data_IF_801127576935
#
_entry.id   IF_801127576935
#
_cell.length_a   1.000
_cell.length_b   1.000
_cell.length_c   1.000
_cell.angle_alpha   90.00
_cell.angle_beta   90.00
_cell.angle_gamma   90.00
#
_symmetry.space_group_name_H-M   'P 1'
#
loop_
_entity.id
_entity.type
_entity.pdbx_description
1 polymer ?
#
# COMPACT_ATOMS: atom_id res chain seq x y z
N UNK A 1 -0.84 30.89 -6.78
CA UNK A 1 -1.79 29.50 -6.45
C UNK A 1 -0.87 28.81 -6.04
N UNK A 2 -0.53 28.37 -5.08
CA UNK A 2 0.18 27.45 -4.56
C UNK A 2 -0.04 25.82 -5.26
N UNK A 3 1.03 25.54 -6.14
CA UNK A 3 0.93 23.89 -6.83
C UNK A 3 0.95 22.73 -5.82
N UNK A 4 -0.38 22.16 -5.54
CA UNK A 4 -0.51 21.08 -4.93
C UNK A 4 0.71 20.41 -4.81
N UNK A 5 1.34 19.85 -3.92
CA UNK A 5 2.48 19.08 -3.90
C UNK A 5 2.22 17.63 -4.48
N UNK A 6 2.99 16.95 -5.88
CA UNK A 6 2.65 15.66 -6.73
C UNK A 6 2.48 14.52 -5.60
N UNK A 7 1.24 13.99 -6.09
CA UNK A 7 0.99 12.70 -4.99
C UNK A 7 1.92 11.13 -6.07
N UNK A 8 2.30 10.33 -5.08
CA UNK A 8 2.96 9.51 -5.27
C UNK A 8 2.38 8.10 -5.19
N UNK A 9 2.43 7.12 -5.51
CA UNK A 9 1.87 5.78 -5.51
C UNK A 9 2.81 4.87 -4.33
N UNK A 10 2.71 5.53 -2.89
CA UNK A 10 3.41 4.51 -2.14
C UNK A 10 3.70 3.07 -2.19
N UNK A 11 2.41 2.20 -2.09
CA UNK A 11 2.23 0.60 -2.53
C UNK A 11 0.85 0.32 -3.20
N UNK A 12 1.13 -0.93 -3.84
CA UNK A 12 -0.05 -1.29 -4.91
C UNK A 12 -0.21 -2.29 -4.65
N UNK A 13 -1.16 -3.53 -4.55
CA UNK A 13 -1.78 -4.16 -4.28
C UNK A 13 -2.76 -4.62 -4.82
N UNK A 14 -2.52 -6.23 -5.09
CA UNK A 14 -3.39 -6.79 -5.64
C UNK A 14 -4.06 -7.93 -5.47
N UNK A 15 -5.47 -8.51 -5.45
CA UNK A 15 -5.89 -9.91 -4.70
C UNK A 15 -7.56 -10.50 -5.87
N UNK A 16 -7.39 -11.70 -5.64
CA UNK A 16 -8.99 -12.06 -6.61
C UNK A 16 -9.65 -11.03 -5.55
N UNK A 17 -10.87 -10.23 -6.37
CA UNK A 17 -11.55 -9.81 -5.89
C UNK A 17 -11.24 -8.49 -5.86
N UNK A 18 -10.05 -7.42 -6.05
CA UNK A 18 -10.24 -6.28 -5.89
C UNK A 18 -8.40 -5.98 -5.40
N UNK A 19 -8.22 -4.52 -4.85
CA UNK A 19 -7.17 -4.24 -4.51
C UNK A 19 -7.00 -2.86 -3.61
N UNK A 20 -5.82 -2.25 -3.29
CA UNK A 20 -5.00 -1.41 -2.47
C UNK A 20 -4.18 -0.32 -3.32
N UNK A 21 -4.72 0.98 -3.57
CA UNK A 21 -3.67 1.74 -3.47
C UNK A 21 -3.78 3.01 -2.60
N UNK A 22 -2.68 2.76 -1.51
CA UNK A 22 -1.53 3.85 -0.53
C UNK A 22 -0.58 5.02 -1.60
N UNK A 23 -2.15 5.83 -1.56
CA UNK A 23 -0.96 6.97 -2.30
C UNK A 23 -0.44 8.19 -0.71
N UNK A 24 0.65 8.49 -1.52
CA UNK A 24 1.60 9.23 -0.60
C UNK A 24 1.70 11.10 -1.03
N UNK A 25 1.15 11.83 -0.22
CA UNK A 25 2.01 13.33 -0.24
C UNK A 25 3.11 14.04 0.03
N UNK A 26 3.77 14.53 -0.08
CA UNK A 26 5.24 15.07 0.88
C UNK A 26 4.32 16.78 1.34
N UNK A 27 4.51 16.76 2.27
CA UNK A 27 4.18 17.99 3.00
C UNK A 27 5.76 18.45 3.65
N UNK A 28 5.78 19.78 3.63
CA UNK A 28 6.83 20.22 4.94
C UNK A 28 7.01 19.57 6.15
N UNK A 29 6.38 19.49 6.58
CA UNK A 29 6.33 18.51 7.79
C UNK A 29 6.35 16.50 8.06
N UNK A 30 6.18 16.33 6.82
CA UNK A 30 6.22 14.90 6.55
C UNK A 30 5.97 14.54 5.13
N UNK A 31 4.70 13.32 5.43
CA UNK A 31 4.12 12.62 4.82
C UNK A 31 2.54 12.37 5.23
N UNK A 32 1.87 13.04 4.09
CA UNK A 32 0.08 12.22 4.18
C UNK A 32 -0.23 10.84 3.42
N UNK A 33 -1.08 10.26 4.24
CA UNK A 33 -1.82 9.21 2.84
C UNK A 33 -2.91 9.19 2.28
N UNK A 34 -3.11 8.75 1.48
CA UNK A 34 -4.58 8.00 1.21
C UNK A 34 -4.49 6.70 0.88
N UNK A 35 -5.52 5.95 1.41
CA UNK A 35 -6.03 4.61 0.88
C UNK A 35 -7.63 4.91 -0.35
N UNK A 36 -7.00 3.76 -1.41
CA UNK A 36 -7.81 3.75 -2.38
C UNK A 36 -8.20 2.35 -2.28
N UNK A 37 -9.41 1.71 -2.38
CA UNK A 37 -9.76 0.27 -2.44
C UNK A 37 -10.46 -0.01 -3.81
N UNK A 38 -10.30 -1.10 -4.35
CA UNK A 38 -11.43 -1.06 -5.31
C UNK A 38 -11.59 -2.59 -5.66
N UNK A 39 -13.09 -3.01 -5.84
CA UNK A 39 -13.16 -4.37 -5.63
C UNK A 39 -13.50 -4.78 -7.23
N UNK A 40 -13.34 -5.89 -8.19
CA UNK A 40 -13.74 -6.52 -9.12
C UNK A 40 -15.16 -6.40 -9.29
N UNK A 41 -15.80 -6.65 -8.37
CA UNK A 41 -17.09 -6.25 -8.47
C UNK A 41 -18.02 -4.76 -8.31
N UNK A 42 -16.80 -4.40 -8.70
CA UNK A 42 -18.08 -2.45 -8.18
C UNK A 42 -18.12 -2.85 -9.70
N UNK A 43 -19.20 -2.68 -10.67
CA UNK A 43 -19.42 -2.04 -12.09
C UNK A 43 -19.14 -1.09 -12.07
N UNK A 44 -18.61 -0.87 -13.30
CA UNK A 44 -18.14 0.57 -13.87
C UNK A 44 -18.66 1.65 -14.03
N UNK A 45 -19.68 1.73 -13.45
CA UNK A 45 -21.16 2.81 -13.40
C UNK A 45 -21.70 3.21 -11.83
N UNK A 46 -20.90 2.96 -10.74
CA UNK A 46 -21.73 3.17 -9.79
C UNK A 46 -20.47 3.78 -8.52
N UNK A 47 -20.14 5.35 -8.26
CA UNK A 47 -19.08 5.21 -7.59
C UNK A 47 -17.74 5.38 -8.13
N UNK A 48 -17.42 6.76 -8.21
CA UNK A 48 -15.96 7.21 -8.14
C UNK A 48 -15.12 6.68 -6.77
N UNK A 49 -14.09 6.38 -6.65
CA UNK A 49 -13.24 5.43 -5.84
C UNK A 49 -13.36 5.94 -4.72
N UNK A 50 -14.40 5.95 -3.39
CA UNK A 50 -14.35 6.95 -2.09
C UNK A 50 -13.17 7.55 -1.78
N UNK A 51 -12.67 8.28 -1.90
CA UNK A 51 -11.46 9.03 -1.48
C UNK A 51 -11.50 9.36 -0.46
N UNK A 52 -10.87 7.90 0.34
CA UNK A 52 -11.07 8.41 1.80
C UNK A 52 -10.05 9.48 2.69
N UNK A 53 -9.57 9.94 3.42
CA UNK A 53 -9.63 11.67 4.39
C UNK A 53 -8.08 11.10 3.84
N UNK A 54 -7.31 12.29 4.16
CA UNK A 54 -5.87 12.06 3.82
C UNK A 54 -5.41 11.61 6.10
N UNK A 55 -4.74 10.57 5.47
CA UNK A 55 -4.28 10.15 6.81
C UNK A 55 -2.83 10.56 7.19
N UNK A 56 -2.67 10.94 9.12
CA UNK A 56 -1.24 11.25 9.28
C UNK A 56 -0.20 10.32 9.23
N UNK A 57 -0.03 9.44 9.05
CA UNK A 57 1.15 8.23 8.81
C UNK A 57 0.92 6.92 7.85
N UNK A 58 1.86 6.59 7.70
CA UNK A 58 1.67 4.94 6.93
C UNK A 58 0.89 4.07 7.89
N UNK A 59 1.22 4.29 8.78
CA UNK A 59 0.89 2.58 10.02
C UNK A 59 -0.94 3.19 9.72
N UNK A 60 -1.48 4.25 9.68
CA UNK A 60 -2.68 4.90 9.81
C UNK A 60 -3.23 4.25 8.26
N UNK A 61 -2.33 4.64 7.06
CA UNK A 61 -3.16 3.79 5.83
C UNK A 61 -3.30 2.24 5.77
N UNK A 62 -2.35 1.64 6.67
CA UNK A 62 -2.18 0.46 6.07
C UNK A 62 -3.35 -0.55 7.32
N UNK A 63 -3.24 0.40 8.53
CA UNK A 63 -4.38 0.10 9.10
C UNK A 63 -5.90 0.07 8.86
N UNK A 64 -6.66 0.75 7.38
CA UNK A 64 -7.41 0.83 6.46
C UNK A 64 -7.43 -0.39 5.65
N UNK A 65 -6.93 -1.44 5.04
CA UNK A 65 -6.32 -2.11 4.11
C UNK A 65 -6.29 -3.35 5.00
N UNK A 66 -6.78 -4.69 4.39
CA UNK A 66 -6.85 -5.93 4.89
C UNK A 66 -5.76 -6.23 5.52
N UNK A 67 -6.19 -6.92 7.17
CA UNK A 67 -4.77 -7.24 7.79
C UNK A 67 -3.93 -8.70 7.14
N UNK A 68 -4.45 -9.23 6.10
CA UNK A 68 -3.31 -10.20 5.33
C UNK A 68 -3.03 -9.72 4.23
N UNK A 69 -2.88 -8.49 4.09
CA UNK A 69 -2.21 -7.34 2.96
C UNK A 69 -0.88 -8.01 2.79
N UNK A 70 0.32 -8.78 3.34
CA UNK A 70 1.22 -8.53 3.06
C UNK A 70 1.41 -10.26 2.08
N UNK A 71 -0.28 -11.18 2.00
CA UNK A 71 -0.37 -12.36 1.36
C UNK A 71 -0.64 -11.44 -0.13
N UNK A 72 -1.22 -10.35 -0.24
CA UNK A 72 -1.88 -9.81 -1.74
C UNK A 72 -0.49 -9.97 -2.79
N UNK A 73 -0.89 -9.64 -3.89
CA UNK A 73 -0.02 -9.58 -4.89
C UNK A 73 0.85 -7.89 -5.33
N UNK A 74 1.69 -7.58 -4.42
CA UNK A 74 2.31 -6.07 -4.64
C UNK A 74 3.11 -6.07 -6.09
N UNK A 75 2.55 -4.41 -6.46
CA UNK A 75 3.25 -4.58 -7.89
C UNK A 75 3.45 -3.36 -8.01
N UNK A 76 3.96 -2.58 -6.96
CA UNK A 76 4.39 -0.88 -6.85
C UNK A 76 4.77 -0.88 -5.25
N UNK A 77 6.18 -0.38 -4.90
CA UNK A 77 6.64 0.08 -3.68
C UNK A 77 7.20 1.54 -3.94
N UNK A 78 6.76 2.42 -3.08
CA UNK A 78 7.76 3.76 -3.68
C UNK A 78 9.31 3.84 -2.73
N UNK A 79 10.12 4.27 -3.36
CA UNK A 79 11.86 3.69 -2.87
C UNK A 79 11.74 4.13 -1.54
N UNK A 80 11.68 5.24 -1.32
CA UNK A 80 11.82 5.55 -0.19
C UNK A 80 10.48 4.92 1.00
N UNK A 81 9.91 4.37 0.79
CA UNK A 81 9.01 3.46 1.89
C UNK A 81 9.49 2.13 2.01
N UNK A 82 10.54 1.82 0.79
CA UNK A 82 10.79 0.23 0.79
C UNK A 82 11.14 -0.06 2.14
N UNK A 83 12.10 0.40 3.02
CA UNK A 83 12.11 -0.18 3.99
C UNK A 83 11.09 -0.05 5.49
N UNK A 84 9.85 0.65 5.21
CA UNK A 84 9.28 0.91 5.95
C UNK A 84 8.24 -0.53 5.57
N UNK A 85 8.05 -0.92 4.42
CA UNK A 85 6.83 -1.73 3.85
C UNK A 85 8.02 -3.49 4.50
N UNK A 86 9.14 -3.30 4.19
CA UNK A 86 9.95 -4.16 4.62
C UNK A 86 9.81 -4.92 5.99
N UNK A 87 10.12 -3.52 6.81
CA UNK A 87 9.53 -3.98 8.22
C UNK A 87 8.29 -4.16 8.58
N UNK A 88 6.80 -4.54 8.34
CA UNK A 88 5.84 -4.98 8.06
C UNK A 88 5.54 -6.00 7.67
N UNK A 89 5.93 -6.13 6.04
CA UNK A 89 5.79 -7.77 5.94
C UNK A 89 7.20 -8.78 6.31
N UNK A 90 8.05 -8.10 7.18
CA UNK A 90 9.07 -9.15 8.44
C UNK A 90 7.97 -9.50 9.39
N UNK A 91 7.25 -8.44 10.21
CA UNK A 91 6.44 -8.80 11.14
C UNK A 91 5.52 -9.37 11.37
N UNK A 92 4.63 -9.41 9.75
CA UNK A 92 3.94 -10.40 9.38
C UNK A 92 4.30 -11.42 9.38
N UNK A 93 5.51 -11.85 9.04
CA UNK A 93 5.51 -13.10 8.24
C UNK A 93 6.16 -13.76 9.94
N UNK A 94 6.86 -13.45 10.96
CA UNK A 94 6.83 -13.74 11.88
C UNK A 94 5.88 -14.34 13.01
N UNK A 95 4.84 -13.84 12.53
CA UNK A 95 3.47 -13.95 13.14
C UNK A 95 2.61 -15.32 12.25
N UNK A 96 2.52 -15.00 10.83
CA UNK A 96 2.16 -16.07 9.45
C UNK A 96 2.88 -15.90 8.31
N UNK A 97 3.42 -17.17 8.56
CA UNK A 97 4.43 -17.50 7.93
C UNK A 97 3.69 -17.13 6.10
N UNK A 98 4.73 -16.34 5.32
CA UNK A 98 4.54 -16.48 3.72
C UNK A 98 5.10 -17.54 3.53
N UNK A 99 4.24 -17.52 1.97
CA UNK A 99 4.92 -18.87 1.73
C UNK A 99 6.07 -18.17 0.39
N UNK A 100 7.09 -18.82 -0.34
CA UNK A 100 8.55 -18.52 -0.84
C UNK A 100 7.80 -17.33 -2.02
N UNK A 101 6.98 -18.13 -2.76
CA UNK A 101 6.44 -17.01 -4.36
C UNK A 101 5.92 -15.66 -3.39
N UNK A 102 5.43 -15.94 -2.60
CA UNK A 102 4.94 -14.38 -1.35
C UNK A 102 5.78 -13.74 -1.35
N UNK A 103 7.28 -14.09 -0.36
CA UNK A 103 8.00 -13.26 -0.37
C UNK A 103 9.30 -13.03 -2.09
N UNK A 104 9.24 -13.98 -2.45
CA UNK A 104 9.73 -13.71 -4.03
C UNK A 104 8.84 -12.27 -4.68
N UNK A 105 7.69 -11.80 -4.20
CA UNK A 105 7.00 -11.01 -5.19
C UNK A 105 7.46 -9.36 -4.58
N UNK A 106 7.35 -9.60 -3.00
CA UNK A 106 7.93 -8.60 -1.98
C UNK A 106 9.88 -8.72 -2.41
N UNK A 107 10.43 -9.23 -2.84
CA UNK A 107 11.99 -9.64 -3.23
C UNK A 107 11.73 -8.04 -4.23
N UNK A 108 11.37 -9.12 -5.30
CA UNK A 108 10.81 -8.31 -7.01
C UNK A 108 11.09 -6.86 -6.77
N UNK A 109 10.42 -6.30 -5.87
CA UNK A 109 10.47 -4.56 -5.58
C UNK A 109 11.35 -4.48 -4.18
N UNK A 110 12.29 -5.49 -4.77
CA UNK A 110 13.56 -4.58 -3.49
C UNK A 110 13.27 -4.17 -1.91
N UNK A 111 11.96 -5.25 -1.33
CA UNK A 111 11.77 -5.54 -0.40
C UNK A 111 12.16 -6.69 0.43
N UNK A 112 13.60 -6.73 0.69
CA UNK A 112 14.15 -7.94 0.99
C UNK A 112 14.46 -8.31 2.73
N UNK A 113 15.01 -9.61 2.78
CA UNK A 113 15.38 -10.22 4.22
C UNK A 113 16.82 -9.73 3.87
N UNK A 114 17.73 -8.92 4.99
CA UNK A 114 19.34 -8.87 4.80
C UNK A 114 19.51 -10.25 5.36
#
# INVERSE_FOLDING_TARGET
MSASAPVHTILRLSGEGGGYRIEGQPLPTGWQFRVHSHSIWDEPDQGDPVDLPWLPSLDAAISRINRGWPMLYPSEVHPDFISAIRQRVLAFHDHTPLKASELDRWHALGVTAS
#
